data_IF_031987324603
#
_entry.id   IF_031987324603
#
_cell.length_a   1.000
_cell.length_b   1.000
_cell.length_c   1.000
_cell.angle_alpha   90.00
_cell.angle_beta   90.00
_cell.angle_gamma   90.00
#
_symmetry.space_group_name_H-M   'P 1'
#
loop_
_entity.id
_entity.type
_entity.pdbx_description
1 polymer ?
#
# COMPACT_ATOMS: atom_id res chain seq x y z
N UNK A 1 21.20 -21.16 23.27
CA UNK A 1 21.21 -19.47 22.75
C UNK A 1 20.17 -19.83 21.32
N UNK A 2 19.57 -18.68 21.80
CA UNK A 2 18.59 -18.79 20.21
C UNK A 2 19.20 -18.91 18.46
N UNK A 3 18.41 -20.10 17.86
CA UNK A 3 18.98 -20.32 17.05
C UNK A 3 19.53 -19.61 15.75
N UNK A 4 20.16 -19.67 14.57
CA UNK A 4 20.71 -18.70 13.66
C UNK A 4 19.69 -18.80 13.11
N UNK A 5 18.98 -17.55 12.26
CA UNK A 5 18.28 -17.57 10.93
C UNK A 5 19.22 -16.72 10.05
N UNK A 6 18.59 -16.87 8.90
CA UNK A 6 19.33 -16.20 8.06
C UNK A 6 18.03 -15.53 6.79
N UNK A 7 18.79 -14.29 6.35
CA UNK A 7 17.88 -13.42 5.13
C UNK A 7 18.90 -13.66 4.02
N UNK A 8 18.34 -14.61 3.13
CA UNK A 8 18.70 -14.52 1.86
C UNK A 8 18.41 -14.40 0.70
N UNK A 9 18.82 -13.50 -0.34
CA UNK A 9 18.68 -12.56 -1.71
C UNK A 9 18.57 -13.54 -3.10
N UNK A 10 18.33 -13.58 -3.74
CA UNK A 10 17.87 -14.40 -5.01
C UNK A 10 19.81 -14.19 -5.95
N UNK A 11 20.18 -12.94 -5.56
CA UNK A 11 21.49 -12.94 -5.99
C UNK A 11 22.46 -13.56 -5.67
N UNK A 12 22.23 -13.98 -4.60
CA UNK A 12 23.08 -15.00 -3.64
C UNK A 12 23.61 -14.18 -2.18
N UNK A 13 23.16 -13.09 -2.13
CA UNK A 13 23.44 -12.07 -0.87
C UNK A 13 23.16 -12.78 0.35
N UNK A 14 23.75 -13.29 1.23
CA UNK A 14 23.28 -13.64 2.90
C UNK A 14 23.47 -12.42 4.48
N UNK A 15 22.28 -12.42 4.93
CA UNK A 15 22.51 -11.70 6.21
C UNK A 15 21.97 -12.80 7.44
N UNK A 16 23.12 -13.38 8.17
CA UNK A 16 22.56 -13.68 9.44
C UNK A 16 22.20 -12.81 10.64
N UNK A 17 21.22 -13.44 10.80
CA UNK A 17 20.52 -13.06 12.24
C UNK A 17 20.50 -13.62 13.32
N UNK A 18 19.53 -13.28 14.13
CA UNK A 18 18.32 -14.13 15.58
C UNK A 18 16.77 -13.88 14.97
N UNK A 19 16.46 -14.90 14.95
CA UNK A 19 14.84 -15.04 14.86
C UNK A 19 14.18 -14.43 16.20
N UNK A 20 13.16 -13.37 16.18
CA UNK A 20 12.31 -12.97 16.61
C UNK A 20 11.11 -13.14 16.80
N UNK A 21 10.33 -13.56 15.60
CA UNK A 21 8.83 -13.97 15.07
C UNK A 21 8.38 -15.59 15.18
N UNK A 22 7.53 -15.92 14.23
CA UNK A 22 7.57 -17.16 13.98
C UNK A 22 8.75 -17.84 13.63
N UNK A 23 8.76 -19.50 14.21
CA UNK A 23 9.75 -20.39 13.99
C UNK A 23 9.11 -21.00 12.51
N UNK A 24 9.57 -20.31 11.58
CA UNK A 24 8.84 -20.50 9.96
C UNK A 24 9.95 -20.14 9.05
N UNK A 25 9.91 -20.70 7.72
CA UNK A 25 10.10 -19.65 6.48
C UNK A 25 9.18 -18.82 6.11
N UNK A 26 10.19 -18.05 5.36
CA UNK A 26 9.24 -17.12 4.39
C UNK A 26 9.77 -17.00 3.41
N UNK A 27 9.08 -16.58 1.99
CA UNK A 27 9.63 -15.87 0.59
C UNK A 27 9.10 -14.77 0.18
N UNK A 28 9.44 -14.06 -0.50
CA UNK A 28 8.67 -12.76 -0.94
C UNK A 28 9.62 -12.11 -1.63
N UNK A 29 9.33 -11.06 -2.19
CA UNK A 29 9.81 -9.41 -1.94
C UNK A 29 10.06 -8.63 -1.37
N UNK A 30 12.01 -8.51 -1.24
CA UNK A 30 12.22 -7.72 -0.38
C UNK A 30 12.65 -6.23 -0.50
N UNK A 31 11.72 -5.55 0.60
CA UNK A 31 11.60 -4.58 0.37
C UNK A 31 12.03 -3.45 1.77
N UNK A 32 12.28 -2.00 1.79
CA UNK A 32 12.32 -1.37 2.72
C UNK A 32 11.68 -0.20 2.97
N UNK A 33 11.60 0.05 4.09
CA UNK A 33 10.77 1.39 4.48
C UNK A 33 11.45 2.23 5.59
N UNK A 34 11.28 3.37 5.66
CA UNK A 34 12.09 4.49 5.94
C UNK A 34 11.22 5.23 6.59
N UNK A 35 10.39 4.69 7.35
CA UNK A 35 9.36 5.74 8.61
C UNK A 35 10.07 4.92 9.75
N UNK A 36 10.13 5.68 10.73
CA UNK A 36 10.55 6.31 12.26
C UNK A 36 9.89 5.06 13.11
N UNK A 37 8.54 4.80 12.63
CA UNK A 37 7.34 4.50 13.42
C UNK A 37 5.84 4.42 12.98
N UNK A 38 5.29 3.79 13.36
CA UNK A 38 4.10 2.46 12.56
C UNK A 38 4.45 1.36 11.68
N UNK A 39 4.82 0.76 12.36
CA UNK A 39 5.63 -0.83 12.11
C UNK A 39 4.02 -1.65 12.03
N UNK A 40 3.42 -1.44 13.25
CA UNK A 40 2.30 -2.08 13.42
C UNK A 40 1.26 -1.67 11.91
N UNK A 41 1.12 -0.73 11.98
CA UNK A 41 0.42 -0.09 10.39
C UNK A 41 0.98 -0.73 9.49
N UNK A 42 2.75 -0.73 8.61
CA UNK A 42 3.21 -1.32 8.16
C UNK A 42 3.05 -2.35 8.28
N UNK A 43 3.10 -3.79 8.73
CA UNK A 43 2.70 -4.70 9.08
C UNK A 43 1.23 -5.01 8.76
N UNK A 44 0.18 -4.35 8.64
CA UNK A 44 -1.24 -4.89 8.79
C UNK A 44 -1.62 -4.18 7.32
N UNK A 45 -1.16 -2.93 6.76
CA UNK A 45 -1.40 -2.39 5.46
C UNK A 45 -0.91 -3.54 4.11
N UNK A 46 -2.52 -3.87 3.42
CA UNK A 46 -2.64 -4.79 2.62
C UNK A 46 -1.47 -4.68 1.48
N UNK A 47 -1.28 -3.71 0.91
CA UNK A 47 0.18 -3.28 -0.13
C UNK A 47 1.42 -3.93 0.15
N UNK A 48 1.53 -4.17 1.11
CA UNK A 48 2.80 -5.38 1.66
C UNK A 48 2.40 -6.66 1.51
N UNK A 49 1.03 -7.42 1.13
CA UNK A 49 1.05 -8.63 0.63
C UNK A 49 1.99 -9.54 -0.59
N UNK A 50 2.60 -10.58 -0.03
CA UNK A 50 3.74 -11.28 -0.85
C UNK A 50 4.94 -10.55 -0.60
N UNK A 51 5.24 -9.62 0.40
CA UNK A 51 6.62 -8.67 0.61
C UNK A 51 7.13 -9.08 1.82
N UNK A 52 9.12 -9.36 2.14
CA UNK A 52 9.52 -8.99 3.21
C UNK A 52 9.68 -7.54 3.50
N UNK A 53 9.73 -6.86 4.73
CA UNK A 53 9.50 -5.63 4.94
C UNK A 53 10.60 -5.47 5.78
N UNK A 54 12.00 -4.60 5.49
CA UNK A 54 13.00 -4.32 5.98
C UNK A 54 12.73 -2.46 6.95
N UNK A 55 12.66 -2.72 7.84
CA UNK A 55 12.34 -1.47 8.84
C UNK A 55 13.63 -0.59 8.65
N UNK A 56 14.28 0.59 8.05
CA UNK A 56 15.54 1.07 8.48
C UNK A 56 15.81 1.76 9.89
N UNK A 57 14.88 1.95 10.23
CA UNK A 57 14.62 2.74 11.08
C UNK A 57 15.32 1.88 12.77
N UNK A 58 16.65 2.08 13.18
CA UNK A 58 17.09 0.95 13.99
C UNK A 58 16.53 0.29 14.80
N UNK A 59 15.62 0.73 15.52
CA UNK A 59 15.19 -0.26 17.10
C UNK A 59 13.34 -0.20 16.99
N UNK A 60 13.00 -1.50 16.64
CA UNK A 60 11.67 -1.56 16.81
C UNK A 60 11.21 -2.46 17.53
N UNK A 61 9.78 -2.24 18.05
CA UNK A 61 8.94 -3.06 19.15
C UNK A 61 8.89 -2.19 20.13
N UNK A 62 9.80 -1.04 20.71
CA UNK A 62 9.76 -0.26 20.95
C UNK A 62 8.49 0.17 22.24
N UNK A 63 7.42 0.59 21.48
CA UNK A 63 5.92 0.62 21.64
C UNK A 63 4.77 -0.27 21.98
N UNK A 64 5.22 -1.36 21.25
CA UNK A 64 4.32 -2.85 21.48
C UNK A 64 3.38 -2.50 20.35
N UNK A 65 2.02 -3.14 20.53
CA UNK A 65 0.97 -3.52 19.35
C UNK A 65 -0.17 -3.31 20.11
N UNK A 66 -1.06 -2.81 20.02
CA UNK A 66 -2.82 -2.31 19.54
C UNK A 66 -3.91 -2.77 18.90
N UNK A 67 -5.28 -2.73 19.31
CA UNK A 67 -5.93 -3.27 18.70
C UNK A 67 -6.35 -1.52 17.31
N UNK A 68 -5.65 -0.44 17.84
CA UNK A 68 -6.30 0.28 17.08
C UNK A 68 -5.33 0.85 16.11
N UNK A 69 -4.25 0.61 15.75
CA UNK A 69 -3.08 0.76 15.44
C UNK A 69 -3.09 -0.05 13.99
N UNK A 70 -3.93 -0.97 13.54
CA UNK A 70 -4.15 -1.84 12.70
C UNK A 70 -4.97 -1.17 11.51
N UNK A 71 -4.68 -1.47 10.10
CA UNK A 71 -4.89 -1.16 8.65
C UNK A 71 -5.54 -2.10 7.90
N UNK A 72 -5.75 -3.53 8.74
CA UNK A 72 -6.81 -4.53 8.15
C UNK A 72 -6.71 -5.70 9.11
N UNK A 73 -7.30 -6.43 9.03
CA UNK A 73 -7.51 -7.89 10.21
C UNK A 73 -6.80 -8.90 10.20
N UNK A 74 -5.53 -9.18 9.52
CA UNK A 74 -4.56 -9.47 9.76
C UNK A 74 -3.22 -8.73 9.51
N UNK A 75 -1.60 -9.55 9.62
CA UNK A 75 -0.90 -9.14 9.12
C UNK A 75 -1.01 -10.00 7.75
N UNK A 76 -0.25 -8.38 7.21
CA UNK A 76 0.03 -8.52 5.26
C UNK A 76 1.09 -9.23 5.07
N UNK A 77 2.31 -8.57 5.77
CA UNK A 77 4.12 -8.89 5.50
C UNK A 77 4.19 -10.67 5.19
N UNK A 78 4.73 -11.09 4.22
CA UNK A 78 5.29 -12.02 4.34
C UNK A 78 6.30 -12.48 5.25
N UNK A 79 6.83 -11.33 6.16
CA UNK A 79 8.35 -11.71 6.69
C UNK A 79 8.46 -10.24 7.08
N UNK A 80 9.54 -9.99 8.19
CA UNK A 80 10.21 -8.67 8.89
C UNK A 80 11.59 -8.73 8.98
N UNK A 81 12.06 -8.00 8.66
CA UNK A 81 13.47 -7.80 8.94
C UNK A 81 13.67 -6.30 9.98
N UNK A 82 14.04 -6.61 11.08
CA UNK A 82 14.80 -5.62 11.53
C UNK A 82 16.13 -5.24 12.35
N UNK A 83 16.86 -4.38 12.52
CA UNK A 83 18.39 -3.97 12.92
C UNK A 83 18.27 -4.78 14.43
N UNK A 84 17.15 -4.10 15.17
CA UNK A 84 16.99 -4.50 16.40
C UNK A 84 15.67 -4.55 16.79
N UNK A 85 15.47 -5.47 17.91
CA UNK A 85 14.03 -5.82 18.14
C UNK A 85 13.72 -5.56 19.79
N UNK A 86 13.47 -4.53 20.38
CA UNK A 86 13.32 -4.18 21.77
C UNK A 86 12.16 -5.47 22.59
N UNK A 87 12.69 -6.31 23.08
CA UNK A 87 11.89 -6.90 24.10
C UNK A 87 10.89 -6.61 25.04
N UNK A 88 11.45 -5.06 25.33
CA UNK A 88 10.31 -4.46 26.36
C UNK A 88 10.10 -3.45 25.76
N UNK A 89 8.63 -3.20 26.14
CA UNK A 89 7.99 -2.05 25.03
C UNK A 89 6.92 -1.27 26.43
N UNK A 90 7.02 0.36 26.15
CA UNK A 90 6.05 0.72 26.81
C UNK A 90 5.22 2.06 26.20
N UNK A 91 4.19 2.10 26.09
CA UNK A 91 2.57 2.54 25.85
C UNK A 91 1.97 2.86 26.14
N UNK A 92 1.06 3.19 26.47
CA UNK A 92 -0.14 3.45 27.38
C UNK A 92 -0.89 2.56 26.96
N UNK A 93 -1.49 2.63 25.24
CA UNK A 93 -2.28 2.03 24.65
C UNK A 93 -1.57 0.65 24.05
N UNK A 94 -0.32 0.22 24.33
CA UNK A 94 -0.13 -1.03 23.99
C UNK A 94 -0.68 -2.48 24.68
N UNK A 95 -1.24 -3.57 24.10
CA UNK A 95 -1.86 -4.69 24.72
C UNK A 95 -0.37 -6.12 24.57
N UNK A 96 0.25 -5.92 23.55
CA UNK A 96 0.97 -7.02 23.72
C UNK A 96 2.21 -6.50 23.05
N UNK A 97 3.31 -7.64 22.99
CA UNK A 97 4.64 -6.97 22.48
C UNK A 97 4.53 -7.26 20.56
N UNK A 98 5.40 -6.58 19.93
CA UNK A 98 5.33 -7.07 18.49
C UNK A 98 5.79 -8.55 18.19
N UNK A 99 7.26 -8.93 19.05
CA UNK A 99 7.03 -10.74 19.19
C UNK A 99 6.22 -11.56 19.21
N UNK A 100 4.68 -11.43 20.46
CA UNK A 100 3.92 -12.15 20.60
C UNK A 100 3.08 -11.87 19.05
N UNK A 101 2.96 -10.99 18.59
CA UNK A 101 1.72 -10.73 17.74
C UNK A 101 2.57 -11.40 16.40
N UNK A 102 3.84 -10.91 15.90
CA UNK A 102 4.21 -12.13 14.89
C UNK A 102 4.15 -13.54 15.24
N UNK A 103 4.73 -13.86 16.33
CA UNK A 103 4.62 -15.43 16.44
C UNK A 103 3.03 -15.88 16.27
N UNK A 104 1.96 -15.12 16.84
CA UNK A 104 0.58 -15.49 17.05
C UNK A 104 0.21 -15.76 15.40
N UNK A 105 0.79 -14.64 14.95
CA UNK A 105 0.11 -14.29 13.37
C UNK A 105 0.83 -14.95 12.50
N UNK A 106 1.44 -16.05 12.97
CA UNK A 106 2.95 -16.89 12.31
C UNK A 106 4.10 -16.47 11.24
N UNK A 107 3.78 -15.02 11.50
CA UNK A 107 5.15 -14.39 10.67
C UNK A 107 6.69 -14.65 11.04
N UNK A 108 7.38 -15.18 10.28
CA UNK A 108 8.90 -15.26 10.43
C UNK A 108 9.65 -13.58 10.54
N UNK A 109 10.80 -13.04 11.62
CA UNK A 109 11.00 -12.23 11.59
C UNK A 109 12.40 -12.29 12.27
N UNK A 110 13.16 -11.37 11.67
CA UNK A 110 14.74 -11.45 11.84
C UNK A 110 15.28 -10.59 12.53
N UNK A 111 16.38 -10.29 13.35
CA UNK A 111 16.59 -9.62 13.62
C UNK A 111 18.44 -9.56 13.67
N UNK A 112 19.17 -8.21 13.75
CA UNK A 112 20.72 -8.36 13.49
C UNK A 112 20.84 -8.21 12.81
N UNK A 113 20.17 -8.16 11.55
CA UNK A 113 20.79 -7.64 10.11
C UNK A 113 21.08 -5.85 10.23
N UNK A 114 22.14 -6.15 9.28
CA UNK A 114 22.99 -4.37 8.19
C UNK A 114 21.71 -4.32 7.66
N UNK A 115 20.44 -3.70 8.16
CA UNK A 115 19.72 -3.12 7.24
C UNK A 115 20.28 -1.76 6.33
N UNK A 116 21.00 -1.49 6.78
CA UNK A 116 21.78 -0.22 5.81
C UNK A 116 22.61 -0.66 4.66
N UNK A 117 22.90 -2.03 4.95
CA UNK A 117 23.54 -2.53 3.97
C UNK A 117 22.90 -3.23 2.86
N UNK A 118 21.72 -3.97 3.37
CA UNK A 118 20.50 -4.70 2.62
C UNK A 118 19.79 -3.39 1.92
N UNK A 119 19.24 -2.21 2.97
CA UNK A 119 19.13 -0.65 1.70
C UNK A 119 20.02 -0.44 0.77
N UNK A 120 21.33 -0.22 1.08
CA UNK A 120 22.10 0.10 -0.34
C UNK A 120 21.85 -0.95 -1.28
N UNK A 121 22.16 -2.52 -0.90
CA UNK A 121 21.77 -3.09 -1.63
C UNK A 121 20.56 -3.08 -2.87
N UNK A 122 19.44 -3.27 -2.14
CA UNK A 122 18.22 -3.13 -3.18
C UNK A 122 18.35 -2.07 -3.87
N UNK A 123 18.65 -0.91 -3.38
CA UNK A 123 18.88 0.60 -4.21
C UNK A 123 19.79 0.42 -5.25
N UNK A 124 20.66 -0.20 -5.45
CA UNK A 124 21.71 -0.40 -6.13
C UNK A 124 21.24 -1.64 -7.42
N UNK A 125 20.36 -2.31 -7.28
CA UNK A 125 20.26 -3.71 -7.69
C UNK A 125 18.72 -3.65 -7.81
N UNK A 126 18.18 -3.19 -7.38
CA UNK A 126 16.27 -2.97 -7.25
C UNK A 126 15.58 -4.26 -6.12
N UNK A 127 14.76 -3.92 -6.17
CA UNK A 127 13.60 -5.09 -5.37
C UNK A 127 13.72 -6.38 -5.99
N UNK A 128 14.43 -7.37 -5.15
CA UNK A 128 14.93 -8.75 -5.14
C UNK A 128 13.91 -9.78 -4.51
N UNK A 129 13.85 -11.07 -4.73
CA UNK A 129 13.11 -11.89 -4.24
C UNK A 129 13.93 -12.73 -2.94
N UNK A 130 13.34 -12.87 -2.22
CA UNK A 130 14.59 -12.89 -1.19
C UNK A 130 13.61 -13.81 0.06
N UNK A 131 14.29 -14.56 1.45
CA UNK A 131 13.62 -15.13 1.94
C UNK A 131 13.91 -15.43 3.39
N UNK A 132 13.90 -15.45 4.78
CA UNK A 132 14.01 -16.22 5.94
C UNK A 132 13.88 -17.79 6.38
N UNK A 133 14.74 -18.16 6.27
CA UNK A 133 15.44 -19.28 6.08
C UNK A 133 16.36 -19.71 7.34
N UNK A 134 15.55 -21.16 7.76
CA UNK A 134 16.67 -21.34 9.02
C UNK A 134 18.09 -22.42 8.52
N UNK A 135 18.24 -22.45 7.19
CA UNK A 135 19.54 -22.64 6.74
C UNK A 135 20.19 -22.54 5.28
N UNK A 136 20.83 -22.18 4.85
CA UNK A 136 21.38 -21.44 3.57
C UNK A 136 20.72 -22.60 2.45
N UNK A 137 21.48 -24.12 2.50
CA UNK A 137 21.38 -24.73 1.45
C UNK A 137 19.72 -25.32 0.75
N UNK A 138 19.76 -24.92 -0.29
CA UNK A 138 18.96 -24.92 -1.55
C UNK A 138 18.24 -23.48 -1.49
N UNK A 139 18.72 -22.57 -0.83
CA UNK A 139 17.79 -21.10 -0.48
C UNK A 139 17.08 -20.54 -2.15
N UNK A 140 18.48 -19.93 -2.20
CA UNK A 140 18.22 -19.89 -3.65
C UNK A 140 17.69 -20.50 -4.43
N UNK A 141 17.73 -21.49 -4.86
CA UNK A 141 16.86 -22.89 -5.90
C UNK A 141 15.66 -22.34 -5.82
N UNK A 142 15.19 -22.64 -4.35
CA UNK A 142 13.57 -21.90 -3.90
C UNK A 142 13.04 -20.36 -4.12
N UNK A 143 14.31 -19.56 -4.22
CA UNK A 143 13.66 -17.98 -4.37
C UNK A 143 13.57 -17.95 -6.11
N UNK A 144 14.37 -18.73 -6.84
CA UNK A 144 14.05 -18.08 -7.84
C UNK A 144 12.87 -19.47 -8.68
N UNK A 145 12.93 -20.36 -8.17
CA UNK A 145 10.93 -20.86 -8.19
C UNK A 145 10.27 -20.18 -8.22
N UNK A 146 10.22 -19.28 -6.96
CA UNK A 146 9.42 -18.10 -6.84
C UNK A 146 8.77 -17.16 -7.40
N UNK A 147 7.66 -16.86 -8.09
CA UNK A 147 7.27 -15.90 -8.82
C UNK A 147 7.53 -14.62 -8.66
N UNK A 148 8.14 -13.49 -9.49
CA UNK A 148 8.28 -12.11 -8.89
C UNK A 148 6.89 -11.79 -8.84
N UNK A 149 6.67 -10.58 -8.14
CA UNK A 149 5.73 -9.17 -8.17
C UNK A 149 4.90 -9.22 -9.06
N UNK A 150 5.96 -8.74 -10.37
CA UNK A 150 5.09 -8.35 -12.03
C UNK A 150 4.49 -9.50 -12.24
N UNK A 151 3.20 -9.52 -12.69
CA UNK A 151 2.46 -10.39 -13.29
C UNK A 151 1.12 -11.17 -12.32
N UNK A 152 1.78 -10.82 -11.01
CA UNK A 152 0.99 -11.26 -9.66
C UNK A 152 -0.36 -10.63 -9.64
N UNK A 153 -1.78 -10.92 -9.20
CA UNK A 153 -2.76 -10.58 -8.93
C UNK A 153 -2.87 -10.80 -7.67
N UNK A 154 -2.52 -9.91 -6.91
CA UNK A 154 -2.37 -9.90 -5.44
C UNK A 154 -3.57 -9.09 -4.67
N UNK A 155 -4.27 -8.35 -5.72
CA UNK A 155 -4.93 -7.18 -5.43
C UNK A 155 -6.36 -8.47 -4.85
N UNK A 156 -6.64 -9.02 -6.00
CA UNK A 156 -7.60 -9.95 -5.56
C UNK A 156 -7.12 -11.24 -4.50
N UNK A 157 -6.33 -11.19 -4.18
CA UNK A 157 -5.66 -12.20 -3.16
C UNK A 157 -6.01 -11.48 -1.39
N UNK A 158 -6.42 -10.33 -1.66
CA UNK A 158 -6.51 -9.14 -0.48
C UNK A 158 -8.19 -8.68 -0.17
N UNK A 159 -8.38 -8.77 -1.65
CA UNK A 159 -10.44 -8.45 -1.48
C UNK A 159 -11.05 -9.28 -0.79
N UNK A 160 -12.33 -8.15 -0.09
CA UNK A 160 -12.94 -8.75 0.13
C UNK A 160 -13.65 -9.83 -0.39
N UNK A 161 -14.41 -10.99 0.48
CA UNK A 161 -15.30 -11.78 -0.36
C UNK A 161 -16.91 -11.60 -1.04
N UNK A 162 -17.29 -10.71 0.07
CA UNK A 162 -18.78 -9.91 0.19
C UNK A 162 -18.91 -8.67 0.20
N UNK A 163 -20.03 -8.02 -0.57
CA UNK A 163 -20.05 -6.15 0.34
C UNK A 163 -20.24 -6.09 1.64
N UNK A 164 -20.04 -5.41 2.31
CA UNK A 164 -20.07 -5.02 3.53
C UNK A 164 -20.05 -3.28 3.59
N UNK A 165 -20.84 -2.90 4.84
CA UNK A 165 -21.01 -1.59 5.26
C UNK A 165 -19.95 -1.32 6.29
N UNK A 166 -18.98 -0.23 6.29
CA UNK A 166 -18.14 -0.08 7.24
C UNK A 166 -18.72 1.38 7.85
N UNK A 167 -19.24 1.32 9.28
CA UNK A 167 -19.79 2.22 9.98
C UNK A 167 -21.36 2.45 9.85
N UNK A 168 -22.03 3.49 10.16
CA UNK A 168 -23.07 3.63 10.39
C UNK A 168 -23.73 3.86 8.63
N UNK A 169 -24.83 3.53 8.57
CA UNK A 169 -25.71 3.73 7.05
C UNK A 169 -26.08 5.29 6.70
N UNK A 170 -26.37 5.93 7.02
CA UNK A 170 -27.24 7.16 6.88
C UNK A 170 -27.44 7.87 5.64
N UNK A 171 -28.59 7.80 4.97
CA UNK A 171 -29.42 8.00 3.97
C UNK A 171 -29.38 9.27 3.72
N UNK A 172 -29.45 10.36 4.74
CA UNK A 172 -28.85 11.38 4.23
C UNK A 172 -27.33 11.88 3.67
N UNK A 173 -26.51 10.77 3.72
CA UNK A 173 -25.17 11.30 3.14
C UNK A 173 -25.30 10.59 1.98
N UNK A 174 -23.90 10.88 1.06
CA UNK A 174 -24.23 10.31 -0.40
C UNK A 174 -23.29 9.21 -0.17
N UNK A 175 -23.65 7.69 -0.74
CA UNK A 175 -22.60 6.45 -0.78
C UNK A 175 -21.61 6.76 -1.53
N UNK A 176 -20.79 5.77 -1.10
CA UNK A 176 -19.31 5.59 -1.93
C UNK A 176 -19.23 4.26 -1.36
N UNK A 177 -19.37 3.98 -2.95
CA UNK A 177 -18.93 2.49 -3.20
C UNK A 177 -17.07 2.56 -3.79
N UNK A 178 -16.91 1.74 -2.20
CA UNK A 178 -15.39 1.53 -2.21
C UNK A 178 -14.62 -0.29 -3.19
N UNK A 179 -14.14 0.05 -3.99
CA UNK A 179 -13.51 -1.26 -4.23
C UNK A 179 -12.96 -1.57 -3.41
N UNK A 180 -12.44 -2.60 -3.33
CA UNK A 180 -11.61 -3.29 -2.13
C UNK A 180 -10.17 -3.55 -3.32
N UNK A 181 -9.50 -3.51 -3.31
CA UNK A 181 -7.96 -4.08 -3.74
C UNK A 181 -7.08 -4.33 -2.85
N UNK A 182 -7.55 -4.12 -1.76
CA UNK A 182 -6.53 -3.91 -0.26
C UNK A 182 -6.48 -3.04 0.41
N UNK A 183 -8.29 -2.46 0.97
CA UNK A 183 -8.22 -0.80 1.40
C UNK A 183 -7.49 -0.85 3.20
N UNK A 184 -7.21 0.09 3.17
CA UNK A 184 -6.23 0.17 3.96
C UNK A 184 -7.67 0.93 5.35
N UNK A 185 -7.61 0.04 6.59
CA UNK A 185 -8.89 0.81 7.25
C UNK A 185 -9.36 2.16 7.71
N UNK A 186 -7.76 2.93 8.09
CA UNK A 186 -8.25 4.68 7.96
C UNK A 186 -8.48 4.88 6.82
N UNK A 187 -8.68 4.50 5.59
CA UNK A 187 -8.92 5.13 4.63
C UNK A 187 -10.88 5.44 4.49
N UNK A 188 -11.34 3.91 4.61
CA UNK A 188 -12.59 4.06 5.31
C UNK A 188 -12.99 4.81 6.69
N UNK A 189 -12.14 5.03 7.33
CA UNK A 189 -12.39 6.43 8.69
C UNK A 189 -12.67 7.52 8.22
N UNK A 190 -11.46 7.87 6.89
CA UNK A 190 -11.16 9.00 6.74
C UNK A 190 -12.97 9.48 5.55
N UNK A 191 -12.89 8.43 4.44
CA UNK A 191 -14.07 8.17 3.72
C UNK A 191 -15.58 9.05 4.87
N UNK A 192 -15.75 8.60 6.44
CA UNK A 192 -16.89 8.46 6.86
C UNK A 192 -16.44 9.81 7.58
N UNK A 193 -15.30 10.21 8.12
CA UNK A 193 -15.20 11.47 8.70
C UNK A 193 -15.52 12.74 7.65
N UNK A 194 -15.11 12.41 5.96
CA UNK A 194 -15.43 13.51 5.30
C UNK A 194 -17.32 13.40 4.66
N UNK A 195 -17.78 12.76 5.49
CA UNK A 195 -19.61 12.51 5.43
C UNK A 195 -20.05 11.85 4.42
N UNK A 196 -19.28 10.82 4.17
CA UNK A 196 -19.42 9.90 3.32
C UNK A 196 -20.27 8.59 4.29
N UNK A 197 -21.58 7.66 3.64
CA UNK A 197 -21.71 6.77 4.07
C UNK A 197 -21.15 5.72 3.32
N UNK A 198 -20.44 4.78 3.65
CA UNK A 198 -19.58 3.57 3.10
C UNK A 198 -19.59 2.32 2.67
N UNK A 199 -19.99 1.80 1.74
CA UNK A 199 -20.19 0.39 1.73
C UNK A 199 -19.31 -0.45 0.31
N UNK A 200 -18.38 -1.36 0.84
CA UNK A 200 -17.06 -1.69 0.47
C UNK A 200 -17.36 -2.82 -0.07
N UNK A 201 -17.17 -3.30 -1.46
CA UNK A 201 -17.40 -4.32 -2.52
C UNK A 201 -16.26 -5.09 -2.80
N UNK A 202 -16.02 -5.97 -3.31
CA UNK A 202 -14.95 -6.66 -4.01
C UNK A 202 -14.48 -6.30 -5.65
N UNK A 203 -12.99 -6.65 -5.21
CA UNK A 203 -12.47 -6.05 -6.56
C UNK A 203 -13.10 -5.92 -8.23
N UNK A 204 -13.49 -7.64 -7.97
CA UNK A 204 -14.74 -7.34 -9.59
C UNK A 204 -15.80 -7.05 -9.32
N UNK A 205 -16.40 -6.69 -8.86
CA UNK A 205 -17.84 -6.38 -8.63
C UNK A 205 -18.17 -5.33 -10.39
N UNK A 206 -18.83 -5.69 -10.75
CA UNK A 206 -19.75 -4.90 -11.87
C UNK A 206 -20.29 -3.63 -11.79
N UNK A 207 -19.60 -2.89 -12.20
CA UNK A 207 -20.31 -1.34 -11.91
C UNK A 207 -21.44 -0.90 -11.49
N UNK A 208 -22.44 -1.44 -12.70
CA UNK A 208 -23.86 -1.74 -12.66
C UNK A 208 -24.57 -2.11 -11.20
N UNK A 209 -24.15 -2.95 -10.37
CA UNK A 209 -24.81 -3.30 -9.57
C UNK A 209 -24.20 -2.49 -8.48
N UNK A 210 -22.87 -1.59 -8.10
CA UNK A 210 -22.40 -0.65 -7.07
C UNK A 210 -23.35 0.27 -6.94
N UNK A 211 -24.18 0.84 -8.54
CA UNK A 211 -24.67 2.04 -9.03
C UNK A 211 -26.09 1.35 -8.10
N UNK A 212 -26.68 0.45 -9.07
CA UNK A 212 -27.77 -0.11 -8.00
C UNK A 212 -28.19 -0.04 -6.82
N UNK A 213 -26.93 -0.06 -6.14
CA UNK A 213 -27.09 0.01 -4.57
C UNK A 213 -27.15 1.30 -4.00
N UNK A 214 -27.54 2.22 -5.25
CA UNK A 214 -27.68 3.55 -4.57
C UNK A 214 -25.88 4.13 -4.54
N UNK A 215 -24.77 3.86 -4.99
CA UNK A 215 -24.11 4.39 -4.81
C UNK A 215 -23.55 5.75 -5.75
N UNK A 216 -23.62 7.18 -4.50
CA UNK A 216 -23.38 8.28 -5.94
C UNK A 216 -21.76 8.19 -6.05
N UNK A 217 -20.99 7.84 -5.79
CA UNK A 217 -19.58 7.95 -6.17
C UNK A 217 -18.83 6.83 -5.96
N UNK A 218 -17.41 6.65 -6.83
CA UNK A 218 -16.46 5.68 -6.34
C UNK A 218 -15.50 6.01 -5.90
N UNK A 219 -14.87 5.04 -4.86
CA UNK A 219 -13.29 5.09 -4.41
C UNK A 219 -12.70 4.29 -4.85
N UNK A 220 -11.60 4.18 -5.67
CA UNK A 220 -10.66 3.06 -5.91
C UNK A 220 -9.36 2.92 -4.70
N UNK A 221 -9.64 1.87 -3.96
CA UNK A 221 -8.60 1.64 -3.07
C UNK A 221 -6.87 1.71 -3.50
N UNK A 222 -6.40 1.43 -2.44
CA UNK A 222 -5.21 1.43 -2.62
C UNK A 222 -4.77 -0.97 -2.18
N UNK A 223 -3.36 -1.00 -2.90
CA UNK A 223 -3.38 -2.63 -2.75
C UNK A 223 -2.09 -2.83 -3.33
N UNK A 224 -1.98 -3.95 -3.03
CA UNK A 224 -0.48 -5.16 -3.70
C UNK A 224 -0.69 -5.38 -4.86
N UNK A 225 0.84 -5.50 -5.51
CA UNK A 225 0.95 -5.94 -6.92
C UNK A 225 1.12 -5.33 -8.09
N UNK A 226 0.60 -5.75 -9.16
CA UNK A 226 1.20 -5.14 -10.60
C UNK A 226 -0.35 -5.07 -11.17
N UNK A 227 -0.58 -3.33 -11.56
CA UNK A 227 -1.81 -2.53 -12.13
C UNK A 227 -2.32 -3.29 -13.09
N UNK A 228 -1.16 -3.70 -14.04
CA UNK A 228 -1.37 -4.27 -15.43
C UNK A 228 -2.39 -5.35 -15.12
N UNK A 229 -2.61 -6.44 -14.29
CA UNK A 229 -2.66 -7.70 -14.09
C UNK A 229 -4.32 -7.30 -13.13
N UNK A 230 -4.61 -6.33 -12.85
CA UNK A 230 -5.84 -6.55 -11.69
C UNK A 230 -7.13 -6.67 -12.93
N UNK A 231 -7.95 -7.32 -12.55
CA UNK A 231 -8.94 -8.00 -13.31
C UNK A 231 -10.13 -6.61 -13.61
N UNK A 232 -10.40 -6.32 -14.69
CA UNK A 232 -11.47 -5.40 -14.91
C UNK A 232 -11.76 -4.00 -14.47
N UNK A 233 -9.98 -3.77 -14.22
CA UNK A 233 -9.86 -2.27 -13.41
C UNK A 233 -9.72 -1.09 -14.65
N UNK A 234 -9.13 -1.57 -15.68
CA UNK A 234 -9.43 -0.51 -17.03
C UNK A 234 -10.64 -0.37 -17.25
N UNK A 235 -11.25 -1.22 -17.26
CA UNK A 235 -12.78 -1.61 -17.70
C UNK A 235 -13.56 -0.58 -16.84
N UNK A 236 -13.74 -0.85 -15.47
CA UNK A 236 -13.95 0.10 -14.38
C UNK A 236 -14.13 1.50 -14.56
N UNK A 237 -12.59 1.86 -14.94
CA UNK A 237 -12.60 3.50 -15.27
C UNK A 237 -13.27 4.08 -16.36
N UNK A 238 -13.42 3.10 -17.37
CA UNK A 238 -13.88 3.44 -18.55
C UNK A 238 -15.43 3.51 -18.43
N UNK A 239 -16.10 2.82 -18.04
CA UNK A 239 -17.37 2.97 -17.34
C UNK A 239 -17.36 3.61 -16.23
N UNK A 240 -16.86 4.18 -15.59
CA UNK A 240 -17.31 5.21 -14.60
C UNK A 240 -17.38 6.59 -15.61
N UNK A 241 -15.86 6.93 -16.20
CA UNK A 241 -15.92 8.12 -17.48
C UNK A 241 -16.85 8.11 -17.95
N UNK A 242 -17.91 7.05 -18.46
CA UNK A 242 -18.78 6.89 -19.69
C UNK A 242 -20.07 7.20 -18.72
N UNK A 243 -20.62 7.01 -17.40
CA UNK A 243 -21.39 6.77 -16.52
C UNK A 243 -20.82 8.38 -15.95
N UNK A 244 -20.25 9.29 -15.97
CA UNK A 244 -19.94 10.24 -15.25
C UNK A 244 -19.57 10.01 -13.85
N UNK A 245 -19.58 8.88 -13.08
CA UNK A 245 -19.53 8.87 -11.96
C UNK A 245 -18.16 9.53 -11.08
N UNK A 246 -18.31 10.50 -9.89
CA UNK A 246 -17.17 10.95 -9.42
C UNK A 246 -16.77 10.11 -8.63
N UNK A 247 -15.23 10.14 -8.88
CA UNK A 247 -14.17 8.76 -8.71
C UNK A 247 -13.02 9.58 -8.20
N UNK A 248 -12.62 8.89 -7.03
CA UNK A 248 -11.39 9.27 -6.44
C UNK A 248 -10.41 8.16 -6.35
N UNK A 249 -9.16 8.05 -6.79
CA UNK A 249 -8.04 6.74 -6.68
C UNK A 249 -6.76 7.03 -5.96
N UNK A 250 -6.81 5.86 -4.93
CA UNK A 250 -5.05 5.99 -4.04
C UNK A 250 -4.29 4.72 -4.96
N UNK A 251 -2.98 5.44 -4.47
CA UNK A 251 -2.23 4.46 -4.96
C UNK A 251 -2.61 2.84 -6.26
N UNK A 252 -2.62 2.12 -5.64
CA UNK A 252 -2.97 1.32 -6.73
C UNK A 252 -4.56 1.48 -7.61
N UNK A 253 -5.37 2.22 -6.99
CA UNK A 253 -6.44 2.58 -7.76
C UNK A 253 -6.08 3.61 -8.70
N UNK A 254 -4.96 4.94 -8.39
CA UNK A 254 -4.39 5.80 -9.39
C UNK A 254 -3.83 4.90 -10.47
N UNK A 255 -3.01 4.06 -10.05
CA UNK A 255 -2.36 3.26 -11.06
C UNK A 255 -3.57 2.98 -12.42
N UNK A 256 -4.51 2.03 -11.79
CA UNK A 256 -5.84 1.76 -12.46
C UNK A 256 -6.65 2.72 -13.40
N UNK A 257 -6.40 4.42 -13.01
CA UNK A 257 -7.04 5.17 -12.76
C UNK A 257 -6.33 5.44 -14.56
N UNK A 258 -4.88 5.36 -14.24
CA UNK A 258 -3.93 5.90 -15.41
C UNK A 258 -4.23 4.92 -16.45
N UNK A 259 -4.32 3.92 -16.28
CA UNK A 259 -4.23 2.40 -17.58
C UNK A 259 -5.65 3.02 -18.01
N UNK A 260 -7.00 2.86 -16.95
CA UNK A 260 -7.83 3.83 -18.28
C UNK A 260 -8.13 4.92 -19.06
N UNK A 261 -6.89 5.63 -18.35
CA UNK A 261 -6.99 6.81 -19.36
C UNK A 261 -6.18 6.64 -20.46
N UNK A 262 -5.66 5.37 -20.54
CA UNK A 262 -5.07 4.84 -22.00
C UNK A 262 -3.67 5.33 -21.31
N UNK A 263 -3.07 5.75 -20.57
CA UNK A 263 -1.49 5.47 -20.35
C UNK A 263 -0.89 4.20 -20.19
N UNK A 264 -0.16 4.24 -19.02
CA UNK A 264 1.02 3.37 -19.03
C UNK A 264 1.47 2.66 -17.54
N UNK A 265 1.71 2.29 -16.92
CA UNK A 265 2.60 1.76 -15.50
C UNK A 265 3.95 1.21 -15.72
N UNK A 266 4.99 0.98 -15.15
CA UNK A 266 6.07 0.67 -14.58
C UNK A 266 6.72 0.13 -13.57
N UNK A 267 7.30 -0.82 -13.55
CA UNK A 267 8.29 -1.00 -12.31
C UNK A 267 8.91 -0.10 -12.09
N UNK A 268 9.34 0.61 -10.79
CA UNK A 268 10.15 1.07 -10.33
C UNK A 268 11.06 0.50 -9.59
N UNK A 269 12.46 0.76 -10.15
CA UNK A 269 13.74 -0.11 -9.44
C UNK A 269 13.84 -0.82 -7.92
N UNK A 270 13.24 0.35 -6.80
CA UNK A 270 13.08 -0.74 -5.04
C UNK A 270 11.74 0.22 -4.89
N UNK A 271 10.87 1.16 -5.58
CA UNK A 271 10.02 1.86 -5.01
C UNK A 271 9.87 2.77 -4.16
N UNK A 272 8.82 3.48 -4.00
CA UNK A 272 8.46 4.22 -2.63
C UNK A 272 7.73 3.86 -1.52
N UNK A 273 8.84 3.70 -0.54
CA UNK A 273 7.81 2.90 1.21
C UNK A 273 8.95 3.91 1.93
N UNK A 274 8.05 4.52 2.75
CA UNK A 274 7.99 5.59 4.23
C UNK A 274 7.23 6.78 4.06
N UNK A 275 7.46 7.16 4.83
CA UNK A 275 6.54 8.33 5.39
C UNK A 275 7.21 9.88 5.34
N UNK A 276 8.35 10.00 4.80
CA UNK A 276 9.17 11.26 4.33
C UNK A 276 9.26 11.91 2.80
N UNK A 277 8.17 11.32 2.04
CA UNK A 277 8.05 11.35 0.43
C UNK A 277 8.25 12.91 0.33
N UNK A 278 8.75 14.12 -0.39
CA UNK A 278 8.26 15.13 -0.67
C UNK A 278 7.66 15.41 -2.13
N UNK A 279 6.10 15.54 -2.02
CA UNK A 279 5.26 15.52 -3.36
C UNK A 279 4.96 17.43 -3.68
N UNK A 280 5.21 17.56 -4.70
CA UNK A 280 4.67 18.45 -5.09
C UNK A 280 3.60 18.70 -5.70
N UNK A 281 2.56 19.66 -5.37
CA UNK A 281 1.24 19.74 -6.17
C UNK A 281 1.30 21.20 -7.15
N UNK A 282 0.85 20.51 -8.43
CA UNK A 282 1.40 21.41 -9.32
C UNK A 282 0.10 22.89 -9.90
N UNK A 283 -0.59 22.15 -9.14
CA UNK A 283 -1.59 23.10 -8.84
C UNK A 283 -2.15 24.53 -8.53
N UNK A 284 -1.03 24.39 -7.03
CA UNK A 284 -1.19 25.07 -5.85
C UNK A 284 0.43 25.46 -5.49
N UNK A 285 1.01 24.96 -6.45
CA UNK A 285 2.66 25.04 -5.75
C UNK A 285 3.35 24.48 -4.57
N UNK A 286 2.62 24.15 -3.75
CA UNK A 286 2.62 23.32 -2.50
C UNK A 286 3.59 22.27 -2.48
N UNK A 287 4.51 22.49 -1.79
CA UNK A 287 4.98 20.79 -1.46
C UNK A 287 4.98 20.07 -0.02
N UNK A 288 3.86 18.66 -0.24
CA UNK A 288 3.80 18.26 0.72
C UNK A 288 4.46 16.69 1.22
N UNK A 289 4.48 16.58 2.62
CA UNK A 289 5.16 15.43 3.09
C UNK A 289 4.18 13.96 2.97
N UNK A 290 4.65 12.96 2.42
CA UNK A 290 3.41 12.03 2.01
C UNK A 290 3.83 10.70 2.90
N UNK A 291 3.15 9.82 2.74
CA UNK A 291 3.53 8.53 2.72
C UNK A 291 3.40 7.53 1.64
N UNK A 292 4.28 6.92 1.61
CA UNK A 292 4.27 6.12 0.30
C UNK A 292 4.16 4.65 0.21
N UNK A 293 3.70 3.79 -0.39
CA UNK A 293 4.49 2.29 -0.45
C UNK A 293 3.62 1.77 -1.85
N UNK A 294 4.69 1.97 -2.67
CA UNK A 294 4.03 1.50 -4.47
C UNK A 294 5.67 1.16 -4.90
N UNK A 295 5.85 -0.12 -6.02
CA UNK A 295 6.42 -0.65 -6.75
C UNK A 295 6.30 -0.09 -7.68
N UNK A 296 5.27 0.49 -8.17
CA UNK A 296 4.81 0.56 -9.91
C UNK A 296 4.31 2.24 -9.60
N UNK A 297 4.56 3.11 -10.81
CA UNK A 297 3.89 3.95 -11.22
C UNK A 297 3.79 4.38 -12.53
N UNK A 298 2.61 5.47 -12.25
CA UNK A 298 2.41 5.87 -14.23
C UNK A 298 3.45 6.97 -14.76
N UNK A 299 3.48 5.74 -16.24
CA UNK A 299 4.40 6.34 -17.15
C UNK A 299 4.09 7.82 -17.80
N UNK A 300 4.43 8.97 -16.70
CA UNK A 300 4.59 10.15 -17.49
C UNK A 300 4.32 10.45 -18.87
N UNK A 301 5.17 10.20 -19.56
CA UNK A 301 4.76 10.39 -21.02
C UNK A 301 3.94 9.75 -21.82
N UNK A 302 3.22 8.40 -21.14
CA UNK A 302 2.36 8.11 -21.83
C UNK A 302 1.16 9.31 -21.65
N UNK A 303 0.57 10.09 -20.85
CA UNK A 303 -0.49 11.09 -20.32
C UNK A 303 0.02 12.13 -20.80
N UNK A 304 1.16 12.79 -20.90
CA UNK A 304 1.74 13.66 -20.87
C UNK A 304 1.01 14.72 -22.26
N UNK A 305 1.03 14.47 -22.93
CA UNK A 305 0.23 14.78 -24.06
C UNK A 305 -1.55 15.03 -24.49
N UNK A 306 -1.71 14.38 -23.37
CA UNK A 306 -3.73 13.94 -23.29
C UNK A 306 -4.43 15.02 -22.99
N UNK A 307 -5.15 15.85 -23.70
CA UNK A 307 -5.72 17.27 -23.18
C UNK A 307 -6.46 16.80 -22.35
N UNK A 308 -7.01 15.83 -22.08
CA UNK A 308 -8.18 15.45 -21.15
C UNK A 308 -7.61 15.26 -19.81
N UNK A 309 -6.67 14.77 -19.63
CA UNK A 309 -5.62 14.46 -18.74
C UNK A 309 -4.44 15.53 -18.34
N UNK A 310 -4.60 15.60 -17.44
CA UNK A 310 -3.98 16.65 -16.50
C UNK A 310 -2.98 16.42 -15.04
N UNK A 311 -1.72 16.00 -14.98
CA UNK A 311 -0.54 15.61 -13.99
C UNK A 311 -0.73 16.60 -13.06
N UNK A 312 -1.17 16.74 -11.71
CA UNK A 312 -1.72 17.61 -10.60
C UNK A 312 -0.17 17.23 -10.14
N UNK A 313 0.41 16.09 -9.41
CA UNK A 313 1.36 16.13 -8.17
C UNK A 313 2.05 15.17 -9.03
N UNK A 314 3.87 15.38 -8.58
CA UNK A 314 4.85 15.02 -8.76
C UNK A 314 6.47 14.87 -7.58
N UNK A 315 6.60 13.83 -7.15
CA UNK A 315 7.73 13.22 -6.73
C UNK A 315 8.78 13.99 -6.97
N UNK A 316 9.65 14.90 -5.61
CA UNK A 316 10.57 15.85 -5.68
C UNK A 316 11.90 15.43 -5.90
N UNK A 317 11.79 13.90 -6.13
CA UNK A 317 13.07 13.03 -5.53
C UNK A 317 13.55 12.49 -6.84
N UNK A 318 12.66 12.21 -7.75
CA UNK A 318 12.79 11.63 -8.81
C UNK A 318 11.67 11.70 -10.03
N UNK A 319 11.13 13.17 -9.87
CA UNK A 319 9.78 12.94 -10.81
C UNK A 319 9.11 11.96 -11.44
N UNK A 320 8.25 11.14 -10.50
CA UNK A 320 7.36 10.18 -10.75
C UNK A 320 6.29 11.17 -10.54
N UNK A 321 5.21 10.37 -11.33
CA UNK A 321 3.45 11.00 -11.52
C UNK A 321 3.27 10.66 -10.20
N UNK A 322 2.43 11.56 -9.10
CA UNK A 322 2.10 11.54 -8.10
C UNK A 322 0.40 12.09 -8.15
N UNK A 323 0.14 12.42 -9.08
CA UNK A 323 -1.73 12.67 -9.24
C UNK A 323 -2.00 13.05 -10.57
N UNK A 324 -2.85 12.71 -10.59
CA UNK A 324 -3.90 12.79 -12.00
C UNK A 324 -4.84 13.01 -12.25
N UNK A 325 -5.65 14.40 -12.72
CA UNK A 325 -7.24 14.45 -12.82
C UNK A 325 -7.63 14.46 -14.25
N UNK A 326 -9.00 14.39 -14.59
CA UNK A 326 -9.62 14.69 -15.99
C UNK A 326 -10.12 15.74 -15.81
N UNK A 327 -9.67 16.18 -16.82
CA UNK A 327 -10.72 18.16 -16.89
C UNK A 327 -11.36 18.08 -16.96
N UNK A 328 -12.45 17.13 -17.74
CA UNK A 328 -13.52 17.20 -17.63
C UNK A 328 -14.49 16.73 -17.40
N UNK A 329 -14.26 15.11 -16.51
CA UNK A 329 -14.66 14.76 -15.83
C UNK A 329 -14.49 15.09 -14.41
N UNK A 330 -15.43 14.60 -13.21
CA UNK A 330 -15.11 14.57 -12.31
C UNK A 330 -14.53 13.10 -11.26
N UNK A 331 -13.03 13.01 -11.71
CA UNK A 331 -11.91 11.95 -11.57
C UNK A 331 -10.67 12.83 -11.41
N UNK A 332 -10.12 12.36 -9.94
CA UNK A 332 -8.88 12.83 -9.67
C UNK A 332 -8.09 11.12 -8.95
N UNK A 333 -7.06 11.32 -8.88
CA UNK A 333 -5.93 10.42 -7.83
C UNK A 333 -5.05 10.83 -7.77
N UNK A 334 -4.19 9.86 -6.51
CA UNK A 334 -2.89 10.24 -5.92
C UNK A 334 -1.73 9.29 -5.84
N UNK A 335 -0.76 8.88 -5.86
CA UNK A 335 0.06 7.76 -5.95
C UNK A 335 0.26 7.35 -5.03
N UNK A 336 0.54 8.43 -3.60
CA UNK A 336 1.05 8.22 -2.18
C UNK A 336 -0.58 7.90 -1.71
N UNK A 337 0.01 7.70 -0.17
CA UNK A 337 -1.14 7.52 0.55
C UNK A 337 -1.94 9.08 1.80
N UNK A 338 -3.11 9.99 1.36
CA UNK A 338 -3.25 10.84 2.03
C UNK A 338 -4.09 10.67 3.43
N UNK A 339 -4.35 9.43 3.48
CA UNK A 339 -5.06 9.00 4.30
C UNK A 339 -3.18 8.89 5.71
N UNK A 340 -2.20 8.74 5.51
CA UNK A 340 -1.45 8.29 6.39
C UNK A 340 -1.73 6.94 7.28
N UNK A 341 -1.32 6.81 8.55
CA UNK A 341 -0.91 5.45 9.07
C UNK A 341 0.16 4.62 8.15
N UNK A 342 1.42 4.67 8.85
CA UNK A 342 2.35 5.72 9.31
C UNK A 342 2.08 7.08 8.47
N UNK A 343 2.38 7.99 8.81
CA UNK A 343 2.85 9.09 8.56
C UNK A 343 2.11 10.62 8.91
N UNK A 344 2.61 11.72 7.97
CA UNK A 344 2.59 12.84 7.87
C UNK A 344 1.07 13.46 7.14
N UNK A 345 0.32 14.24 7.81
CA UNK A 345 -1.50 14.06 7.37
C UNK A 345 -1.96 15.35 7.01
N UNK A 346 -0.56 15.33 5.84
CA UNK A 346 -0.76 16.86 5.36
C UNK A 346 -1.68 17.29 3.90
N UNK A 347 -2.07 16.05 3.32
CA UNK A 347 -2.98 15.33 2.38
C UNK A 347 -4.18 14.81 2.71
N UNK A 348 -4.39 14.74 4.02
CA UNK A 348 -5.85 14.90 4.31
C UNK A 348 -7.10 15.51 3.67
N UNK A 349 -7.09 16.59 3.34
CA UNK A 349 -8.11 17.44 2.81
C UNK A 349 -8.15 16.53 1.57
N UNK A 350 -7.25 16.07 0.63
CA UNK A 350 -8.02 15.13 -0.40
C UNK A 350 -9.44 14.52 -0.34
N UNK A 351 -9.54 13.93 0.78
CA UNK A 351 -11.00 13.58 0.98
C UNK A 351 -12.14 14.31 0.89
N UNK A 352 -11.89 15.78 1.59
CA UNK A 352 -13.09 16.28 1.95
C UNK A 352 -13.12 17.09 0.27
N UNK A 353 -12.33 17.32 -0.53
CA UNK A 353 -11.93 17.40 -1.91
C UNK A 353 -13.05 16.60 -2.53
N UNK A 354 -12.72 15.41 -2.48
CA UNK A 354 -13.78 14.25 -2.71
C UNK A 354 -15.44 14.41 -2.60
N UNK A 355 -15.54 14.92 -1.13
CA UNK A 355 -17.02 15.16 -0.58
C UNK A 355 -17.55 16.01 -1.29
N UNK A 356 -16.76 17.56 -1.26
CA UNK A 356 -16.98 18.52 -2.26
C UNK A 356 -17.61 18.60 -3.92
N UNK A 357 -16.53 17.77 -4.19
CA UNK A 357 -16.80 17.08 -5.61
C UNK A 357 -17.65 16.29 -6.06
N UNK A 358 -18.54 15.82 -4.75
CA UNK A 358 -19.47 14.98 -4.97
C UNK A 358 -20.92 15.71 -4.91
N UNK A 359 -20.76 16.81 -3.31
CA UNK A 359 -21.99 17.13 -3.42
C UNK A 359 -22.26 19.06 -4.54
N UNK A 360 -21.38 18.73 -5.64
CA UNK A 360 -21.86 19.47 -6.56
C UNK A 360 -22.03 18.84 -7.81
N UNK A 361 -22.52 18.20 -8.16
CA UNK A 361 -23.03 17.64 -9.23
C UNK A 361 -24.28 17.48 -8.55
#
# INVERSE_FOLDING_TARGET
>A
MPGKTYLILEDGMVFEGVPFGFDGDAIGEVVFNTSMSGYQEVLTDPSYNGQIVAMTYPMIGNYGVNDQDVESDRIQVAGFVVKEYSKSYSNYRATDSLGNYLINSKIPAIEGIDTRKLTLHIRDKGALRGGIFRATGGAVERLLAHPKMEGLDLASAVSCASPYTFGEMDPSKPLVGVYDYGVKLNILRLLVNAGFSVRVYPSRTPLHDVLRDGAACIFLSNGPGDPDVVPGGRELVREVMKEKVPTFGICLGHQIIGLGLGGRTYKLKFGHRGANQPVKNLMTGKVEISSQNHGFAVDYDSLKNDPDVEITHINLNDSTVEGLRHRKLPLFSVQYHPESNPGPQDSRYLFRQFYEMVRKK
#
